data_IF_774128847617
#
_entry.id   IF_774128847617
#
_cell.length_a   1.000
_cell.length_b   1.000
_cell.length_c   1.000
_cell.angle_alpha   90.00
_cell.angle_beta   90.00
_cell.angle_gamma   90.00
#
_symmetry.space_group_name_H-M   'P 1'
#
loop_
_entity.id
_entity.type
_entity.pdbx_description
1 polymer ?
#
# COMPACT_ATOMS: atom_id res chain seq x y z
N UNK A 1 3.81 -0.71 17.81
CA UNK A 1 2.53 -1.50 17.93
C UNK A 1 1.41 -1.64 19.14
N UNK A 2 -0.04 -1.78 18.61
CA UNK A 2 -0.85 -1.62 20.21
C UNK A 2 -0.92 -3.37 20.90
N UNK A 3 -0.20 -4.11 20.25
CA UNK A 3 -0.34 -5.25 20.70
C UNK A 3 0.79 -5.73 22.05
N UNK A 4 0.18 -6.96 22.31
CA UNK A 4 1.18 -7.38 23.62
C UNK A 4 2.46 -8.04 23.50
N UNK A 5 2.62 -8.25 21.78
CA UNK A 5 3.89 -8.95 20.90
C UNK A 5 3.91 -8.05 19.75
N UNK A 6 5.24 -7.72 19.57
CA UNK A 6 5.47 -7.46 17.54
C UNK A 6 6.43 -8.17 17.31
N UNK A 7 5.79 -8.45 16.06
CA UNK A 7 7.38 -9.81 15.70
C UNK A 7 7.57 -8.78 14.06
N UNK A 8 8.77 -8.40 14.13
CA UNK A 8 9.59 -8.18 12.49
C UNK A 8 10.16 -8.53 12.20
N UNK A 9 10.15 -9.04 11.12
CA UNK A 9 10.63 -9.60 9.65
C UNK A 9 11.08 -9.56 9.19
N UNK A 10 12.53 -9.49 8.74
CA UNK A 10 13.41 -8.15 8.08
C UNK A 10 12.97 -8.61 6.65
N UNK A 11 13.17 -8.24 5.65
CA UNK A 11 12.95 -8.33 4.50
C UNK A 11 14.04 -7.69 3.40
N UNK A 12 14.42 -8.65 2.53
CA UNK A 12 15.61 -8.38 1.38
C UNK A 12 14.68 -7.04 -0.07
N UNK A 13 15.94 -6.33 0.00
CA UNK A 13 15.35 -5.46 -0.98
C UNK A 13 15.62 -6.23 -2.69
N UNK A 14 14.48 -5.38 -3.46
CA UNK A 14 14.89 -6.16 -4.29
C UNK A 14 16.31 -6.24 -5.41
N UNK A 15 17.05 -5.46 -4.59
CA UNK A 15 18.39 -5.51 -5.19
C UNK A 15 19.37 -6.32 -4.62
N UNK A 16 18.78 -6.56 -3.86
CA UNK A 16 19.76 -7.70 -2.44
C UNK A 16 18.74 -9.10 -3.13
N UNK A 17 17.48 -9.65 -3.32
CA UNK A 17 16.94 -10.55 -3.33
C UNK A 17 18.38 -11.17 -4.61
N UNK A 18 18.74 -12.30 -4.38
CA UNK A 18 19.92 -13.69 -5.01
C UNK A 18 19.15 -13.72 -6.01
N UNK A 19 18.05 -13.95 -6.77
CA UNK A 19 17.17 -14.35 -7.61
C UNK A 19 16.41 -13.64 -8.48
N UNK A 20 16.38 -13.96 -9.36
CA UNK A 20 15.49 -12.65 -10.74
C UNK A 20 14.10 -12.09 -9.71
N UNK A 21 13.87 -11.11 -10.26
CA UNK A 21 12.21 -10.41 -9.65
C UNK A 21 11.75 -10.31 -10.70
N UNK A 22 10.40 -10.02 -10.81
CA UNK A 22 9.81 -9.41 -11.72
C UNK A 22 8.84 -8.42 -11.11
N UNK A 23 9.08 -6.94 -12.15
CA UNK A 23 7.58 -5.80 -11.54
C UNK A 23 7.18 -5.69 -12.81
N UNK A 24 5.71 -5.36 -12.55
CA UNK A 24 4.33 -5.17 -13.40
C UNK A 24 4.42 -3.51 -13.04
N UNK A 25 4.92 -2.82 -14.06
CA UNK A 25 4.38 -1.36 -13.84
C UNK A 25 3.15 -0.74 -14.09
N UNK A 26 2.79 0.28 -13.69
CA UNK A 26 1.59 0.95 -13.83
C UNK A 26 0.87 1.01 -15.55
N UNK A 27 1.66 0.69 -16.61
CA UNK A 27 1.89 0.91 -17.77
C UNK A 27 1.63 -1.02 -18.32
N UNK A 28 1.60 -2.04 -17.37
CA UNK A 28 1.26 -3.12 -18.19
C UNK A 28 2.60 -3.61 -18.79
N UNK A 29 3.61 -2.73 -18.04
CA UNK A 29 4.99 -3.35 -19.04
C UNK A 29 5.70 -4.33 -17.90
N UNK A 30 5.95 -5.20 -17.98
CA UNK A 30 6.91 -6.44 -17.00
C UNK A 30 8.33 -6.22 -17.38
N UNK A 31 8.81 -6.14 -16.37
CA UNK A 31 10.19 -5.74 -16.11
C UNK A 31 10.72 -6.91 -15.59
N UNK A 32 12.31 -7.42 -15.64
CA UNK A 32 13.22 -7.96 -15.07
C UNK A 32 13.94 -7.32 -14.88
N UNK A 33 14.32 -7.98 -13.22
CA UNK A 33 15.85 -7.63 -12.28
C UNK A 33 16.30 -8.88 -12.00
N UNK A 34 17.65 -8.60 -12.47
CA UNK A 34 18.98 -9.66 -12.11
C UNK A 34 18.72 -9.93 -10.31
N UNK A 35 18.58 -9.42 -9.26
CA UNK A 35 18.67 -9.31 -8.16
C UNK A 35 19.64 -8.93 -7.98
N UNK A 36 20.15 -9.30 -6.96
CA UNK A 36 21.64 -8.77 -6.20
C UNK A 36 22.19 -9.60 -4.87
N UNK A 37 23.37 -9.39 -4.44
CA UNK A 37 23.83 -10.24 -3.25
C UNK A 37 23.44 -9.18 -1.94
N UNK A 38 22.55 -10.13 -1.06
CA UNK A 38 22.51 -9.20 0.48
C UNK A 38 23.35 -8.58 1.29
N UNK A 39 22.97 -7.53 1.47
CA UNK A 39 23.98 -6.62 2.14
C UNK A 39 24.24 -6.96 3.58
N UNK A 40 23.08 -7.76 4.59
CA UNK A 40 23.34 -8.23 5.74
C UNK A 40 22.65 -9.63 5.43
N UNK A 41 23.09 -10.00 6.89
CA UNK A 41 22.93 -11.57 7.31
C UNK A 41 21.65 -11.67 7.84
N UNK A 42 20.43 -12.56 7.82
CA UNK A 42 18.76 -12.77 8.63
C UNK A 42 18.08 -12.45 7.89
N UNK A 43 17.68 -11.41 6.80
CA UNK A 43 16.75 -11.06 5.67
C UNK A 43 16.44 -11.90 5.05
N UNK A 44 15.43 -12.25 4.69
CA UNK A 44 14.52 -13.18 3.46
C UNK A 44 13.70 -12.71 2.51
N UNK A 45 13.60 -13.43 1.34
CA UNK A 45 12.68 -12.43 0.69
C UNK A 45 11.19 -12.95 0.65
N UNK A 46 11.10 -12.05 0.36
CA UNK A 46 9.27 -11.90 0.28
C UNK A 46 8.78 -13.40 0.36
N UNK A 47 8.93 -13.73 -0.25
CA UNK A 47 8.27 -15.34 -1.20
C UNK A 47 8.43 -16.11 -0.10
N UNK A 48 9.99 -16.18 0.43
CA UNK A 48 10.01 -17.23 1.52
C UNK A 48 9.84 -16.69 2.64
N UNK A 49 9.54 -15.83 2.89
CA UNK A 49 8.56 -15.83 4.61
C UNK A 49 7.38 -16.13 4.11
N UNK A 50 6.75 -15.76 3.20
CA UNK A 50 5.22 -15.94 3.01
C UNK A 50 5.51 -17.45 2.97
N UNK A 51 5.93 -18.30 2.17
CA UNK A 51 5.78 -19.83 2.15
C UNK A 51 6.31 -20.37 3.27
N UNK A 52 7.10 -19.67 4.00
CA UNK A 52 7.53 -20.41 5.22
C UNK A 52 6.39 -20.42 6.21
N UNK A 53 5.82 -19.10 5.88
CA UNK A 53 4.81 -19.50 7.09
C UNK A 53 3.38 -20.33 6.61
N UNK A 54 3.25 -20.21 5.52
CA UNK A 54 2.04 -20.48 5.20
C UNK A 54 2.16 -21.91 4.96
N UNK A 55 3.31 -22.69 4.87
CA UNK A 55 3.80 -24.24 5.01
C UNK A 55 3.70 -24.83 6.76
N UNK A 56 3.66 -23.75 7.14
CA UNK A 56 3.31 -24.25 8.84
C UNK A 56 2.09 -23.91 9.50
N UNK A 57 0.97 -23.03 8.51
CA UNK A 57 0.34 -22.92 9.10
C UNK A 57 -0.98 -23.46 8.61
N UNK A 58 -0.82 -23.44 6.91
CA UNK A 58 -1.63 -24.22 5.97
C UNK A 58 -1.02 -25.95 6.19
N UNK A 59 -1.02 -26.52 6.69
CA UNK A 59 -0.64 -28.21 6.96
C UNK A 59 -1.89 -29.09 5.79
N UNK A 60 -2.95 -28.78 5.58
CA UNK A 60 -3.75 -29.43 5.21
C UNK A 60 -4.12 -29.06 4.11
N UNK A 61 -3.25 -27.70 3.02
CA UNK A 61 -3.26 -27.54 1.66
C UNK A 61 -2.93 -28.42 1.06
N UNK A 62 -3.59 -28.14 -0.35
CA UNK A 62 -3.06 -29.47 -1.91
C UNK A 62 -2.19 -28.58 -2.34
N UNK A 63 -1.76 -26.96 -1.76
CA UNK A 63 -1.09 -26.26 -2.39
C UNK A 63 0.42 -26.29 -1.91
N UNK A 64 1.37 -26.70 -2.19
CA UNK A 64 3.20 -27.01 -1.52
C UNK A 64 3.64 -25.50 -1.91
N UNK A 65 3.56 -24.95 -0.55
CA UNK A 65 3.97 -23.24 -0.41
C UNK A 65 5.40 -23.48 -0.34
N UNK A 66 6.17 -24.80 -0.55
CA UNK A 66 7.85 -24.59 -0.36
C UNK A 66 8.43 -24.36 -1.78
N UNK A 67 7.32 -25.27 -2.43
CA UNK A 67 7.87 -24.56 -4.08
C UNK A 67 7.75 -23.28 -4.85
N UNK A 68 7.66 -22.70 -3.87
CA UNK A 68 7.14 -21.09 -4.73
C UNK A 68 8.59 -20.45 -3.61
N UNK A 69 9.20 -21.00 -2.89
CA UNK A 69 10.35 -20.31 -2.72
C UNK A 69 11.38 -19.93 -3.94
N UNK A 70 11.61 -20.31 -4.54
CA UNK A 70 11.97 -20.22 -6.11
C UNK A 70 11.48 -19.11 -7.00
N UNK A 71 11.51 -17.85 -7.50
CA UNK A 71 10.82 -17.04 -7.77
C UNK A 71 10.29 -17.25 -9.32
N UNK A 72 11.43 -18.35 -9.86
CA UNK A 72 11.00 -19.05 -11.30
C UNK A 72 9.83 -20.15 -11.35
N UNK A 73 9.13 -20.44 -9.60
CA UNK A 73 8.17 -21.12 -10.03
C UNK A 73 7.03 -20.63 -9.86
N UNK A 74 6.97 -19.43 -8.87
CA UNK A 74 5.98 -18.74 -8.96
C UNK A 74 5.79 -17.85 -10.41
N UNK A 75 6.77 -17.65 -11.58
CA UNK A 75 6.90 -16.70 -12.53
C UNK A 75 5.83 -18.41 -13.19
N UNK A 76 6.46 -19.28 -13.31
CA UNK A 76 5.44 -20.53 -14.06
C UNK A 76 4.62 -20.83 -13.93
N UNK A 77 3.87 -20.43 -12.71
CA UNK A 77 2.37 -20.86 -11.95
C UNK A 77 1.53 -19.64 -12.54
N UNK A 78 2.34 -18.35 -12.65
CA UNK A 78 1.01 -16.95 -12.99
C UNK A 78 0.97 -16.94 -14.42
N UNK A 79 2.15 -17.73 -14.93
CA UNK A 79 2.38 -17.55 -16.96
C UNK A 79 1.04 -19.00 -17.27
N UNK A 80 0.92 -19.61 -16.43
CA UNK A 80 -0.01 -20.91 -16.66
C UNK A 80 -1.71 -20.55 -16.21
N UNK A 81 -1.77 -19.46 -15.07
CA UNK A 81 -3.53 -19.35 -14.77
C UNK A 81 -3.34 -18.01 -14.76
N UNK A 82 -2.44 -16.97 -15.26
CA UNK A 82 -3.01 -15.64 -15.50
C UNK A 82 -3.13 -15.44 -17.40
N UNK A 83 -3.94 -15.16 -17.85
CA UNK A 83 -4.08 -14.72 -19.06
C UNK A 83 -3.29 -13.49 -19.54
N UNK A 84 -2.49 -13.31 -20.74
CA UNK A 84 -1.70 -12.17 -21.01
C UNK A 84 -0.25 -12.33 -20.09
N UNK A 85 0.08 -13.21 -19.31
CA UNK A 85 1.24 -13.51 -18.81
C UNK A 85 1.81 -14.59 -19.07
N UNK A 86 1.58 -15.25 -20.15
CA UNK A 86 2.25 -16.23 -20.51
C UNK A 86 3.85 -16.48 -21.00
N UNK A 87 4.40 -15.25 -21.04
CA UNK A 87 5.63 -14.77 -21.64
C UNK A 87 6.86 -14.39 -20.46
N UNK A 88 5.79 -14.78 -19.17
CA UNK A 88 6.61 -14.44 -17.86
C UNK A 88 7.25 -15.79 -17.23
N UNK A 89 7.03 -17.02 -17.85
CA UNK A 89 7.44 -18.82 -17.22
C UNK A 89 8.60 -18.44 -18.20
N UNK A 90 9.08 -17.57 -19.24
CA UNK A 90 10.10 -18.04 -20.19
C UNK A 90 11.66 -16.42 -19.89
N UNK A 91 10.74 -15.80 -19.28
CA UNK A 91 11.80 -14.51 -19.09
C UNK A 91 12.82 -14.85 -18.37
N UNK A 92 13.32 -15.29 -17.76
CA UNK A 92 14.72 -15.40 -17.07
C UNK A 92 15.81 -16.09 -17.89
N UNK A 93 15.14 -16.95 -19.10
CA UNK A 93 15.80 -17.26 -19.96
C UNK A 93 16.03 -16.33 -21.16
N UNK A 94 15.17 -16.02 -21.83
CA UNK A 94 14.58 -15.17 -22.75
C UNK A 94 15.10 -13.13 -22.83
N UNK A 95 15.23 -13.27 -20.94
CA UNK A 95 15.42 -11.67 -20.94
C UNK A 95 14.23 -10.82 -21.95
N UNK A 96 13.19 -11.39 -22.28
CA UNK A 96 12.65 -10.66 -23.18
C UNK A 96 11.65 -10.09 -21.53
N UNK A 97 11.61 -8.55 -21.89
CA UNK A 97 10.32 -8.07 -21.18
C UNK A 97 9.37 -7.35 -22.31
N UNK A 98 8.28 -7.69 -21.81
CA UNK A 98 6.95 -7.19 -22.18
C UNK A 98 6.00 -6.59 -21.76
N UNK A 99 5.07 -5.82 -22.65
CA UNK A 99 3.62 -5.38 -22.26
C UNK A 99 2.68 -6.70 -22.19
N UNK A 100 1.54 -6.53 -21.12
CA UNK A 100 0.31 -7.66 -21.12
C UNK A 100 -0.46 -7.01 -21.76
N UNK A 101 -0.91 -8.14 -23.09
CA UNK A 101 -1.83 -8.12 -23.71
C UNK A 101 -3.34 -8.19 -23.13
N UNK A 102 -4.42 -7.51 -24.08
CA UNK A 102 -5.33 -7.29 -22.95
C UNK A 102 -6.29 -6.61 -22.45
N UNK A 103 -5.04 -5.66 -22.27
CA UNK A 103 -5.42 -4.53 -21.21
C UNK A 103 -6.37 -3.80 -21.34
N UNK A 104 -7.57 -3.54 -20.94
CA UNK A 104 -8.32 -2.14 -21.69
C UNK A 104 -7.16 -0.91 -21.54
N UNK A 105 -6.62 -0.74 -21.16
CA UNK A 105 -5.78 0.77 -21.38
C UNK A 105 -5.27 1.03 -22.63
N UNK A 106 -4.74 -0.59 -23.31
CA UNK A 106 -4.29 -0.35 -24.57
C UNK A 106 -5.32 -0.75 -25.42
N UNK A 107 -6.23 -0.91 -25.49
CA UNK A 107 -7.61 -1.92 -26.08
C UNK A 107 -8.97 -1.64 -25.59
N UNK A 108 -9.27 -0.61 -25.34
CA UNK A 108 -10.42 -0.39 -24.60
C UNK A 108 -11.79 -1.14 -25.46
N UNK A 109 -12.00 -2.10 -24.88
CA UNK A 109 -12.66 -3.01 -25.04
C UNK A 109 -13.44 -3.67 -23.86
N UNK A 110 -14.89 -3.26 -23.59
CA UNK A 110 -16.08 -3.16 -22.53
C UNK A 110 -16.26 -4.92 -22.58
N UNK A 111 -16.48 -5.71 -21.39
CA UNK A 111 -17.27 -6.63 -21.28
C UNK A 111 -18.63 -6.57 -20.93
N UNK A 112 -19.29 -5.37 -21.52
CA UNK A 112 -20.61 -5.23 -21.28
C UNK A 112 -21.41 -5.97 -22.64
N UNK A 113 -23.04 -5.95 -22.49
CA UNK A 113 -23.82 -6.42 -23.81
C UNK A 113 -23.69 -5.30 -24.54
N UNK A 114 -23.33 -4.31 -24.38
CA UNK A 114 -22.88 -3.14 -25.58
C UNK A 114 -21.75 -2.94 -25.73
N UNK A 115 -21.13 -3.18 -25.31
CA UNK A 115 -19.28 -3.09 -25.48
C UNK A 115 -19.01 -1.94 -25.36
N UNK A 116 -19.88 -0.90 -24.16
CA UNK A 116 -19.56 0.22 -24.07
C UNK A 116 -19.41 0.41 -22.32
N UNK A 117 -18.57 1.27 -21.78
CA UNK A 117 -18.09 1.17 -20.52
C UNK A 117 -19.54 1.89 -19.70
N UNK A 118 -19.80 1.19 -18.33
CA UNK A 118 -20.50 1.72 -18.03
C UNK A 118 -20.75 2.42 -16.69
N UNK A 119 -20.51 3.80 -16.15
CA UNK A 119 -20.71 5.03 -15.76
C UNK A 119 -21.67 4.23 -14.11
N UNK A 120 -21.16 4.16 -13.24
CA UNK A 120 -21.85 4.26 -11.58
C UNK A 120 -22.08 5.41 -11.36
N UNK A 121 -23.48 5.76 -11.16
CA UNK A 121 -24.19 6.89 -10.85
C UNK A 121 -23.87 7.12 -9.26
N UNK A 122 -23.38 7.19 -8.58
CA UNK A 122 -22.93 7.43 -6.57
C UNK A 122 -23.93 8.77 -6.52
N UNK A 123 -24.57 8.46 -5.75
CA UNK A 123 -25.54 9.88 -5.27
C UNK A 123 -24.58 10.39 -4.15
N UNK A 124 -23.92 11.62 -4.18
CA UNK A 124 -23.31 12.64 -3.05
C UNK A 124 -23.98 12.15 -1.73
N UNK A 125 -23.15 11.68 -0.91
CA UNK A 125 -23.58 11.77 0.61
C UNK A 125 -24.01 12.79 0.79
N UNK A 126 -25.23 12.67 1.40
CA UNK A 126 -25.90 13.94 1.97
C UNK A 126 -24.41 14.38 3.29
N UNK A 127 -24.44 15.55 3.30
CA UNK A 127 -24.11 16.47 4.66
C UNK A 127 -24.86 16.25 5.50
N UNK A 128 -24.61 15.92 6.77
CA UNK A 128 -25.13 16.00 7.67
C UNK A 128 -25.11 17.23 8.29
N UNK A 129 -25.43 18.22 8.43
CA UNK A 129 -25.38 19.27 8.94
C UNK A 129 -25.06 18.63 10.56
N UNK A 130 -23.86 18.98 10.53
CA UNK A 130 -24.03 18.83 11.69
C UNK A 130 -23.64 20.11 12.73
N UNK A 131 -24.78 20.17 13.56
CA UNK A 131 -25.37 21.29 14.34
C UNK A 131 -25.12 21.20 15.77
N UNK A 132 -23.74 21.02 15.62
CA UNK A 132 -23.39 21.30 16.72
C UNK A 132 -22.05 21.73 16.68
N UNK A 133 -21.47 22.56 17.49
CA UNK A 133 -20.17 23.32 17.72
C UNK A 133 -18.92 23.16 18.49
N UNK A 134 -19.41 21.65 18.82
CA UNK A 134 -18.21 20.96 19.27
C UNK A 134 -18.05 19.62 18.68
N UNK A 135 -19.00 19.60 17.45
CA UNK A 135 -18.82 17.96 16.14
C UNK A 135 -17.55 18.70 15.10
N UNK A 136 -16.98 18.02 14.61
CA UNK A 136 -16.21 18.39 13.68
C UNK A 136 -15.79 16.70 12.79
N UNK A 137 -15.92 17.06 11.33
CA UNK A 137 -15.31 16.03 10.11
C UNK A 137 -13.93 15.74 10.18
N UNK A 138 -13.55 14.46 11.22
CA UNK A 138 -12.37 14.29 10.66
C UNK A 138 -12.06 13.35 9.18
N UNK A 139 -11.01 14.24 8.89
CA UNK A 139 -10.51 13.25 7.79
C UNK A 139 -8.81 12.83 7.82
N UNK A 140 -8.56 11.36 7.25
CA UNK A 140 -7.14 11.31 7.30
C UNK A 140 -5.97 12.20 6.24
N UNK A 141 -5.00 12.29 6.71
CA UNK A 141 -4.49 12.73 5.23
C UNK A 141 -3.14 11.73 5.52
N UNK A 142 -2.18 11.53 4.32
CA UNK A 142 -1.42 10.77 3.78
C UNK A 142 -0.08 12.20 3.62
N UNK A 143 0.95 11.84 4.93
CA UNK A 143 1.80 12.66 4.91
C UNK A 143 2.58 12.42 3.17
N UNK A 144 3.18 13.89 2.81
CA UNK A 144 3.85 13.69 1.50
C UNK A 144 5.09 13.01 1.19
N UNK A 145 5.78 12.68 2.22
CA UNK A 145 7.28 12.02 1.84
C UNK A 145 6.85 10.41 2.17
N UNK A 146 5.26 10.01 2.38
CA UNK A 146 5.07 8.18 2.44
C UNK A 146 3.99 7.76 1.80
N UNK A 147 5.12 7.12 0.91
CA UNK A 147 5.35 5.87 -0.24
C UNK A 147 4.97 4.53 0.10
N UNK A 148 4.58 3.71 -0.82
CA UNK A 148 4.45 2.18 -0.85
C UNK A 148 6.29 1.40 0.54
N UNK A 149 6.96 2.33 -0.60
CA UNK A 149 8.59 1.89 0.49
C UNK A 149 9.26 3.08 1.22
N UNK A 150 8.56 4.24 1.99
CA UNK A 150 9.03 5.55 2.51
C UNK A 150 7.58 5.43 3.54
N UNK A 151 7.69 4.19 4.68
CA UNK A 151 6.82 4.43 5.62
C UNK A 151 6.94 5.66 6.13
N UNK A 152 7.96 5.81 7.10
CA UNK A 152 8.27 6.95 8.01
C UNK A 152 9.22 7.65 7.29
N UNK A 153 8.82 9.30 7.15
CA UNK A 153 9.73 10.05 7.01
C UNK A 153 9.65 10.72 8.38
N UNK A 154 10.73 11.56 8.54
CA UNK A 154 10.93 12.18 10.14
C UNK A 154 10.51 13.40 10.14
N UNK A 155 9.69 14.13 9.28
CA UNK A 155 8.86 15.39 8.96
C UNK A 155 8.06 15.38 7.82
N UNK A 156 7.19 16.34 7.37
CA UNK A 156 6.39 16.60 6.22
C UNK A 156 6.89 18.21 5.87
N UNK A 157 7.78 17.68 5.17
CA UNK A 157 8.21 19.00 4.37
C UNK A 157 6.96 19.95 4.21
N UNK A 158 6.12 19.57 3.51
CA UNK A 158 5.32 20.48 2.22
C UNK A 158 4.16 20.93 3.66
N UNK A 159 3.91 20.84 4.69
CA UNK A 159 3.10 20.90 5.90
C UNK A 159 4.04 21.58 6.55
N UNK A 160 5.17 21.19 6.55
CA UNK A 160 5.74 21.95 8.01
C UNK A 160 5.95 21.53 9.36
N UNK A 161 5.05 19.91 9.03
CA UNK A 161 5.24 19.24 10.87
C UNK A 161 6.25 18.40 11.12
N UNK A 162 6.85 18.55 12.22
CA UNK A 162 7.56 17.22 12.47
C UNK A 162 6.89 15.91 13.58
N UNK A 163 6.21 15.80 13.71
CA UNK A 163 5.00 15.13 13.87
C UNK A 163 4.42 14.02 13.53
N UNK A 164 3.67 13.03 13.86
CA UNK A 164 2.02 12.45 13.23
C UNK A 164 1.28 12.68 14.15
N UNK A 165 1.82 13.06 15.41
CA UNK A 165 0.08 13.07 16.50
C UNK A 165 0.20 14.77 16.10
N UNK A 166 -0.26 15.30 15.26
CA UNK A 166 -0.96 16.44 14.86
C UNK A 166 -2.57 16.62 14.03
N UNK A 167 -2.98 17.22 14.38
CA UNK A 167 -4.25 17.96 13.85
C UNK A 167 -4.25 18.98 12.93
N UNK A 168 -4.57 18.71 11.94
CA UNK A 168 -4.26 20.09 11.04
C UNK A 168 -6.32 20.38 11.65
N UNK A 169 -6.35 22.33 11.59
CA UNK A 169 -7.51 22.46 12.04
C UNK A 169 -7.55 24.32 11.19
N UNK A 170 -8.60 24.35 10.88
CA UNK A 170 -9.11 25.88 10.43
C UNK A 170 -8.95 26.72 11.43
N UNK A 171 -7.95 27.81 11.07
CA UNK A 171 -7.68 28.73 12.46
C UNK A 171 -8.96 29.56 12.76
N UNK A 172 -10.21 29.46 12.10
CA UNK A 172 -11.23 30.00 12.74
C UNK A 172 -11.83 29.18 13.78
N UNK A 173 -11.88 27.88 13.61
CA UNK A 173 -12.25 26.79 14.38
C UNK A 173 -11.33 26.56 15.52
N UNK A 174 -10.13 26.73 15.77
CA UNK A 174 -8.88 27.27 16.57
C UNK A 174 -9.31 28.21 17.62
N UNK A 175 -9.94 29.37 17.41
CA UNK A 175 -10.00 30.34 17.82
C UNK A 175 -11.29 30.16 18.75
N UNK A 176 -12.41 29.86 17.79
CA UNK A 176 -13.86 29.72 17.94
C UNK A 176 -14.08 28.80 19.70
N UNK A 177 -12.76 27.13 19.58
CA UNK A 177 -12.88 26.82 20.49
C UNK A 177 -12.07 26.73 21.62
N UNK A 178 -11.16 28.21 21.90
CA UNK A 178 -10.12 29.27 22.22
C UNK A 178 -8.98 27.92 22.76
N UNK A 179 -8.52 27.16 21.87
CA UNK A 179 -7.17 26.46 21.66
C UNK A 179 -5.82 27.15 21.47
N UNK A 180 -5.19 26.96 21.75
CA UNK A 180 -3.88 27.88 21.12
C UNK A 180 -3.36 26.72 20.28
N UNK A 181 -2.13 27.27 19.54
CA UNK A 181 -1.65 26.37 17.84
C UNK A 181 -0.51 26.32 18.78
N UNK A 182 -0.22 24.98 18.46
CA UNK A 182 0.70 24.36 18.76
C UNK A 182 0.21 23.39 20.62
N UNK A 183 -1.15 23.37 20.84
CA UNK A 183 -1.52 23.00 22.27
C UNK A 183 -2.13 21.45 21.50
N UNK A 184 -1.90 20.27 22.98
CA UNK A 184 -2.16 19.23 22.70
C UNK A 184 -3.81 18.73 22.68
N UNK A 185 -4.42 18.28 22.14
CA UNK A 185 -5.79 18.08 22.39
C UNK A 185 -6.49 16.56 22.41
N UNK A 186 -7.33 16.00 22.75
CA UNK A 186 -8.07 14.78 22.99
C UNK A 186 -8.73 14.59 21.58
N UNK A 187 -8.98 13.82 20.26
CA UNK A 187 -9.82 13.71 19.49
C UNK A 187 -10.89 12.61 20.39
N UNK A 188 -12.01 12.69 20.18
CA UNK A 188 -12.85 11.43 20.60
C UNK A 188 -14.15 11.34 19.81
N UNK A 189 -14.42 9.87 19.33
CA UNK A 189 -15.80 9.73 18.91
C UNK A 189 -16.31 8.22 19.35
N UNK A 190 -17.33 7.57 19.16
CA UNK A 190 -17.89 6.48 19.67
C UNK A 190 -17.37 5.45 19.14
N UNK A 191 -15.94 5.21 18.23
CA UNK A 191 -15.40 4.20 17.84
C UNK A 191 -13.77 3.87 18.56
N UNK A 192 -13.53 5.30 18.95
CA UNK A 192 -12.09 5.39 19.66
C UNK A 192 -12.08 7.05 19.74
N UNK A 193 -10.65 7.04 20.43
CA UNK A 193 -9.61 8.16 21.06
C UNK A 193 -8.35 7.65 20.71
N UNK A 194 -7.81 9.58 20.10
CA UNK A 194 -6.70 9.68 19.98
C UNK A 194 -6.10 10.71 21.02
N UNK A 195 -4.99 10.49 21.22
CA UNK A 195 -4.61 11.30 22.94
C UNK A 195 -3.87 12.38 21.79
N UNK A 196 -3.20 13.09 22.69
CA UNK A 196 -1.81 14.13 22.22
C UNK A 196 -1.70 14.53 21.09
N UNK A 197 -2.88 14.91 20.57
CA UNK A 197 -2.58 15.39 19.11
C UNK A 197 -2.17 17.25 19.30
N UNK A 198 -1.25 17.57 18.91
CA UNK A 198 -0.62 18.71 18.46
C UNK A 198 -1.49 19.61 17.43
N UNK A 199 -1.65 20.52 17.83
CA UNK A 199 -3.03 21.59 16.98
C UNK A 199 -2.12 22.46 15.97
N UNK A 200 -2.05 22.29 15.02
CA UNK A 200 -1.73 22.69 13.97
C UNK A 200 -2.55 23.91 12.73
N UNK A 201 -2.39 25.20 13.00
CA UNK A 201 -3.54 25.90 12.14
C UNK A 201 -2.97 25.12 10.04
N UNK A 202 -4.13 25.00 9.40
CA UNK A 202 -4.07 25.16 8.20
C UNK A 202 -5.18 25.19 7.38
N UNK A 203 -4.59 25.53 6.04
CA UNK A 203 -5.75 26.29 5.34
C UNK A 203 -7.04 25.33 4.79
N UNK A 204 -7.75 24.91 5.42
CA UNK A 204 -8.91 23.92 5.14
C UNK A 204 -10.37 24.11 5.12
#
# INVERSE_FOLDING_TARGET
GRGKTTIILPVLARDEEPQKTTQESMFNFVRLSDGGKARHSGPRSEGRIISDIASRVLKESSVKWEEFQPNTNVRNLIGKIIPGFEKISKIDQTKEEFHISGRILHSPKFPTTDGRATFAICPLPQSSKINSESIFKLMTVRSEGQFNTVVYDKEDRYRGVKSRNVIFMNSEDIHSLCIEEGAYVTVKNSTGTLYNQEVVAYPI
#
